data_IF_864566892610
#
_entry.id   IF_864566892610
#
_cell.length_a   1.000
_cell.length_b   1.000
_cell.length_c   1.000
_cell.angle_alpha   90.00
_cell.angle_beta   90.00
_cell.angle_gamma   90.00
#
_symmetry.space_group_name_H-M   'P 1'
#
loop_
_entity.id
_entity.type
_entity.pdbx_description
1 polymer ?
#
# COMPACT_ATOMS: atom_id res chain seq x y z
N UNK A 1 -45.24 -18.62 -61.33
CA UNK A 1 -43.54 -19.12 -61.60
C UNK A 1 -42.50 -17.99 -60.85
N UNK A 2 -42.32 -16.75 -61.31
CA UNK A 2 -41.55 -16.10 -60.99
C UNK A 2 -41.43 -16.10 -59.58
N UNK A 3 -41.98 -16.30 -58.56
CA UNK A 3 -41.94 -16.00 -57.30
C UNK A 3 -41.07 -17.28 -56.57
N UNK A 4 -41.57 -18.43 -57.26
CA UNK A 4 -40.78 -19.37 -56.75
C UNK A 4 -39.10 -19.45 -57.12
N UNK A 5 -38.60 -18.75 -58.00
CA UNK A 5 -37.85 -18.52 -58.98
C UNK A 5 -36.29 -17.87 -57.49
N UNK A 6 -37.44 -16.93 -57.30
CA UNK A 6 -36.75 -15.84 -56.28
C UNK A 6 -36.45 -16.37 -54.81
N UNK A 7 -37.46 -17.35 -54.80
CA UNK A 7 -37.22 -17.98 -53.30
C UNK A 7 -36.26 -19.30 -53.52
N UNK A 8 -35.49 -19.38 -54.40
CA UNK A 8 -35.05 -20.63 -54.65
C UNK A 8 -33.79 -19.91 -54.43
N UNK A 9 -33.56 -18.61 -55.21
CA UNK A 9 -32.16 -18.21 -55.73
C UNK A 9 -31.79 -17.29 -54.11
N UNK A 10 -32.69 -16.88 -53.16
CA UNK A 10 -32.71 -16.50 -51.49
C UNK A 10 -31.87 -17.52 -51.16
N UNK A 11 -32.71 -18.92 -50.90
CA UNK A 11 -32.19 -19.76 -50.02
C UNK A 11 -30.22 -20.27 -50.54
N UNK A 12 -30.50 -20.70 -51.62
CA UNK A 12 -28.97 -20.71 -52.75
C UNK A 12 -28.05 -19.56 -52.25
N UNK A 13 -28.22 -18.43 -51.89
CA UNK A 13 -27.44 -17.15 -51.62
C UNK A 13 -27.13 -16.98 -49.80
N UNK A 14 -28.08 -17.69 -49.13
CA UNK A 14 -27.89 -18.06 -47.79
C UNK A 14 -26.95 -19.16 -47.32
N UNK A 15 -26.94 -19.81 -48.36
CA UNK A 15 -26.20 -20.66 -47.88
C UNK A 15 -24.64 -21.27 -48.20
N UNK A 16 -24.16 -19.46 -47.80
CA UNK A 16 -22.66 -19.79 -47.39
C UNK A 16 -21.88 -20.37 -46.38
N UNK A 17 -20.72 -21.24 -46.70
CA UNK A 17 -20.13 -22.00 -45.73
C UNK A 17 -20.20 -21.01 -44.51
N UNK A 18 -20.58 -21.24 -43.38
CA UNK A 18 -19.78 -21.06 -41.94
C UNK A 18 -18.70 -21.43 -42.12
N UNK A 19 -17.59 -20.50 -42.25
CA UNK A 19 -16.32 -20.51 -42.47
C UNK A 19 -16.07 -20.56 -40.61
N UNK A 20 -15.65 -21.45 -39.53
CA UNK A 20 -15.48 -21.51 -38.42
C UNK A 20 -14.08 -19.92 -37.96
N UNK A 21 -15.18 -18.99 -37.30
CA UNK A 21 -14.17 -18.00 -37.38
C UNK A 21 -12.97 -18.45 -35.96
N UNK A 22 -11.53 -18.21 -36.67
CA UNK A 22 -10.82 -18.42 -35.84
C UNK A 22 -11.04 -17.99 -34.37
N UNK A 23 -10.91 -18.73 -33.57
CA UNK A 23 -10.96 -18.36 -32.11
C UNK A 23 -10.13 -17.35 -31.72
N UNK A 24 -9.95 -15.65 -31.64
CA UNK A 24 -8.58 -15.25 -31.58
C UNK A 24 -8.08 -15.82 -29.90
N UNK A 25 -7.06 -15.96 -29.75
CA UNK A 25 -6.74 -17.05 -28.72
C UNK A 25 -7.04 -15.95 -27.28
N UNK A 26 -7.75 -16.14 -26.61
CA UNK A 26 -7.99 -16.07 -25.76
C UNK A 26 -6.86 -15.58 -24.77
N UNK A 27 -6.52 -14.47 -24.56
CA UNK A 27 -5.10 -13.87 -24.03
C UNK A 27 -6.12 -13.06 -22.46
N UNK A 28 -5.33 -14.38 -21.27
CA UNK A 28 -6.29 -13.50 -19.97
C UNK A 28 -5.70 -12.55 -19.91
N UNK A 29 -3.98 -11.98 -19.87
CA UNK A 29 -3.60 -10.68 -19.38
C UNK A 29 -3.75 -9.31 -20.58
N UNK A 30 -4.51 -9.68 -21.72
CA UNK A 30 -4.83 -8.53 -22.50
C UNK A 30 -5.52 -7.52 -21.86
N UNK A 31 -6.11 -7.76 -20.89
CA UNK A 31 -6.77 -6.74 -19.77
C UNK A 31 -6.03 -6.48 -19.24
N UNK A 32 -5.47 -7.17 -18.63
CA UNK A 32 -4.36 -6.26 -17.16
C UNK A 32 -3.26 -5.44 -18.10
N UNK A 33 -3.09 -6.06 -19.04
CA UNK A 33 -1.78 -5.14 -19.89
C UNK A 33 -2.36 -3.84 -20.56
N UNK A 34 -3.68 -3.93 -20.85
CA UNK A 34 -4.29 -2.42 -20.76
C UNK A 34 -4.83 -1.57 -19.67
N UNK A 35 -5.64 -2.42 -18.88
CA UNK A 35 -6.13 -1.53 -17.50
C UNK A 35 -5.17 -1.72 -16.60
N UNK A 36 -3.73 -2.20 -16.04
CA UNK A 36 -3.25 -2.04 -15.06
C UNK A 36 -2.14 -0.97 -16.27
N UNK A 37 -2.20 -0.08 -16.64
CA UNK A 37 -0.87 0.90 -16.91
C UNK A 37 -0.11 1.25 -16.30
N UNK A 38 1.23 1.20 -16.67
CA UNK A 38 2.28 2.11 -15.30
C UNK A 38 2.07 3.19 -15.29
N UNK A 39 1.47 4.00 -15.73
CA UNK A 39 0.61 5.06 -14.96
C UNK A 39 -0.30 5.06 -13.63
N UNK A 40 -1.11 4.36 -13.82
CA UNK A 40 -2.35 4.36 -13.02
C UNK A 40 -1.65 3.30 -12.11
N UNK A 41 -0.92 2.18 -11.67
CA UNK A 41 0.36 1.92 -10.77
C UNK A 41 1.03 2.71 -9.66
N UNK A 42 1.77 3.62 -10.93
CA UNK A 42 2.19 4.56 -10.40
C UNK A 42 1.58 5.22 -9.52
N UNK A 43 0.21 6.20 -9.88
CA UNK A 43 -0.69 7.13 -9.09
C UNK A 43 -1.34 6.19 -7.84
N UNK A 44 -1.40 5.26 -8.24
CA UNK A 44 -2.51 4.41 -7.37
C UNK A 44 -0.88 3.95 -5.75
N UNK A 45 0.38 3.79 -6.24
CA UNK A 45 1.42 4.08 -5.07
C UNK A 45 1.51 5.19 -4.69
N UNK A 46 1.82 6.32 -5.73
CA UNK A 46 1.73 7.89 -5.28
C UNK A 46 0.79 8.37 -4.06
N UNK A 47 -0.63 7.96 -4.38
CA UNK A 47 -1.59 7.79 -3.16
C UNK A 47 -1.54 7.25 -2.47
N UNK A 48 -0.54 6.25 -2.15
CA UNK A 48 -0.77 5.53 -1.06
C UNK A 48 0.30 5.73 -0.24
N UNK A 49 1.24 5.96 -1.05
CA UNK A 49 2.89 6.83 -0.24
C UNK A 49 2.51 8.03 0.67
N UNK A 50 1.25 9.22 -0.18
CA UNK A 50 0.19 10.34 0.45
C UNK A 50 -0.38 9.90 1.83
N UNK A 51 -0.92 9.33 1.30
CA UNK A 51 -1.71 8.58 2.70
C UNK A 51 -1.10 8.23 3.43
N UNK A 52 0.32 7.21 3.36
CA UNK A 52 1.35 6.82 4.56
C UNK A 52 1.95 7.84 5.45
N UNK A 53 2.14 8.60 4.47
CA UNK A 53 3.11 9.91 5.27
C UNK A 53 2.08 10.63 5.60
N UNK A 54 1.22 11.03 5.80
CA UNK A 54 -0.20 11.51 6.45
C UNK A 54 -0.62 10.62 7.72
N UNK A 55 -0.33 9.71 7.66
CA UNK A 55 0.09 8.71 9.13
C UNK A 55 1.36 8.40 9.49
N UNK A 56 2.32 8.74 9.14
CA UNK A 56 3.57 7.89 10.02
C UNK A 56 4.66 9.21 9.83
N UNK A 57 5.01 9.54 10.84
CA UNK A 57 5.86 10.08 11.57
C UNK A 57 7.41 9.41 12.06
N UNK A 58 8.68 9.75 11.44
CA UNK A 58 9.64 8.74 11.78
C UNK A 58 10.59 9.51 12.03
N UNK A 59 11.04 9.92 12.75
CA UNK A 59 12.48 10.92 12.86
C UNK A 59 13.65 10.05 13.99
N UNK A 60 14.87 10.16 13.07
CA UNK A 60 15.92 9.72 14.09
C UNK A 60 16.77 10.56 14.12
N UNK A 61 17.69 10.75 15.20
CA UNK A 61 19.08 12.04 15.52
C UNK A 61 19.79 10.72 16.38
N UNK A 62 21.00 11.15 15.36
CA UNK A 62 22.35 10.09 16.03
C UNK A 62 22.90 11.62 15.88
N UNK A 63 23.54 11.32 17.59
CA UNK A 63 24.58 12.75 17.70
C UNK A 63 25.82 12.97 17.41
N UNK A 64 26.46 13.56 15.71
CA UNK A 64 27.25 13.09 15.11
C UNK A 64 28.91 14.08 15.67
N UNK A 65 28.20 14.63 17.18
CA UNK A 65 29.34 15.59 17.88
C UNK A 65 30.48 14.23 19.02
N UNK A 66 29.94 13.30 18.62
CA UNK A 66 30.10 12.09 19.52
C UNK A 66 31.60 11.14 19.06
N UNK A 67 32.27 11.79 18.04
CA UNK A 67 33.11 11.21 17.51
C UNK A 67 34.66 10.61 18.83
N UNK A 68 34.19 11.11 19.79
CA UNK A 68 34.84 10.60 20.74
C UNK A 68 34.49 9.67 21.56
N UNK A 69 33.35 8.70 21.53
CA UNK A 69 32.70 7.51 21.90
C UNK A 69 31.92 7.33 22.65
N UNK A 70 31.42 8.24 23.35
CA UNK A 70 30.01 8.19 23.51
C UNK A 70 29.15 8.10 22.52
N UNK A 71 27.80 7.52 22.28
CA UNK A 71 27.09 7.82 21.08
C UNK A 71 25.73 7.51 21.89
N UNK A 72 24.73 8.66 21.74
CA UNK A 72 23.60 8.79 21.67
C UNK A 72 22.90 9.04 20.41
N UNK A 73 21.80 8.11 20.58
CA UNK A 73 20.58 7.69 19.68
C UNK A 73 19.27 7.88 20.17
N UNK A 74 18.58 8.60 19.12
CA UNK A 74 17.42 8.25 19.44
C UNK A 74 16.40 8.36 18.28
N UNK A 75 15.17 7.55 18.13
CA UNK A 75 14.40 6.81 17.07
C UNK A 75 12.79 7.86 18.09
N UNK A 76 12.63 8.03 17.02
CA UNK A 76 10.55 8.00 17.26
C UNK A 76 9.70 8.13 16.27
N UNK A 77 8.90 7.31 16.47
CA UNK A 77 8.21 6.71 15.49
C UNK A 77 6.64 7.65 16.27
N UNK A 78 5.99 8.08 15.06
CA UNK A 78 4.68 8.56 15.35
C UNK A 78 3.48 8.16 14.79
N UNK A 79 2.22 7.46 14.88
CA UNK A 79 1.24 7.20 14.21
C UNK A 79 -0.09 7.72 14.61
N UNK A 80 -0.16 8.34 13.29
CA UNK A 80 -1.67 9.59 13.77
C UNK A 80 -2.88 8.57 12.88
N UNK A 81 -4.28 7.84 13.83
CA UNK A 81 -5.06 7.22 13.45
C UNK A 81 -5.97 7.76 11.88
N UNK A 82 -6.47 9.10 12.34
CA UNK A 82 -7.43 10.16 11.90
C UNK A 82 -6.08 10.99 10.61
N UNK A 83 -5.09 10.44 10.26
CA UNK A 83 -4.50 11.29 9.48
C UNK A 83 -3.41 12.78 10.74
N UNK A 84 -1.83 13.01 10.02
CA UNK A 84 -1.36 14.41 10.56
C UNK A 84 -2.42 15.30 9.81
N UNK A 85 -2.94 15.88 9.18
CA UNK A 85 -3.53 16.61 8.52
C UNK A 85 -5.05 16.82 9.10
N UNK A 86 -5.78 15.58 10.06
CA UNK A 86 -7.03 16.41 10.59
C UNK A 86 -7.22 16.33 12.15
N UNK A 87 -5.98 15.52 12.51
CA UNK A 87 -5.93 15.59 14.23
C UNK A 87 -4.35 15.39 14.23
N UNK A 88 -4.15 15.76 15.43
CA UNK A 88 -2.93 16.13 16.38
C UNK A 88 -2.58 14.52 16.91
N UNK A 89 -3.57 14.04 17.31
CA UNK A 89 -4.19 12.68 18.02
C UNK A 89 -2.99 11.77 17.26
N UNK A 90 -1.81 11.08 18.43
CA UNK A 90 -1.20 9.87 18.00
C UNK A 90 -0.71 9.04 18.81
N UNK A 91 -0.64 8.45 18.15
CA UNK A 91 0.34 6.81 18.98
C UNK A 91 1.84 6.98 18.83
N UNK A 92 2.94 7.30 19.98
CA UNK A 92 4.27 7.95 19.63
C UNK A 92 4.94 6.33 20.48
N UNK A 93 5.95 5.99 19.68
CA UNK A 93 7.04 5.00 20.30
C UNK A 93 8.52 5.64 19.96
N UNK A 94 9.30 5.45 21.39
CA UNK A 94 10.02 6.39 21.22
C UNK A 94 11.19 5.94 21.95
N UNK A 95 12.34 5.25 21.29
CA UNK A 95 13.49 5.06 21.23
C UNK A 95 14.57 5.78 22.10
N UNK A 96 15.73 5.70 23.23
CA UNK A 96 17.03 6.15 23.18
C UNK A 96 17.74 5.09 23.54
N UNK A 97 19.07 5.34 23.16
CA UNK A 97 20.23 4.40 23.53
C UNK A 97 21.47 5.23 23.55
N UNK A 98 22.09 4.65 24.54
CA UNK A 98 23.10 5.51 24.88
C UNK A 98 24.16 4.35 25.06
N UNK A 99 25.69 4.47 24.14
CA UNK A 99 26.29 3.71 24.24
C UNK A 99 28.07 3.98 24.56
N UNK A 100 28.49 4.16 26.06
CA UNK A 100 29.57 4.50 26.05
C UNK A 100 31.06 3.75 25.47
N UNK A 101 32.07 4.17 25.66
CA UNK A 101 33.08 3.49 24.45
C UNK A 101 34.23 2.95 25.44
N UNK A 102 34.21 2.93 26.95
CA UNK A 102 35.46 2.14 27.62
C UNK A 102 34.47 1.06 28.49
N UNK A 103 33.87 -0.02 28.34
CA UNK A 103 32.92 -1.05 28.83
C UNK A 103 31.64 -0.56 29.64
N UNK A 104 31.57 0.79 29.52
CA UNK A 104 30.42 0.92 30.57
C UNK A 104 29.05 0.62 30.00
N UNK A 105 27.94 0.48 30.90
CA UNK A 105 26.62 0.15 30.89
C UNK A 105 25.94 0.61 29.28
N UNK A 106 25.29 0.09 28.80
CA UNK A 106 24.72 0.19 27.45
C UNK A 106 23.34 0.58 27.79
N UNK A 107 22.82 1.43 27.64
CA UNK A 107 21.34 1.70 28.15
C UNK A 107 20.43 2.53 27.10
N UNK A 108 19.10 1.37 26.97
CA UNK A 108 18.50 1.44 26.31
C UNK A 108 17.10 1.75 26.43
N UNK A 109 16.37 2.80 27.02
CA UNK A 109 15.01 3.31 26.92
C UNK A 109 14.21 3.11 25.92
N UNK A 110 12.93 2.48 26.57
CA UNK A 110 11.62 2.50 25.24
C UNK A 110 10.52 3.25 26.12
N UNK A 111 9.66 4.40 25.28
CA UNK A 111 8.29 4.79 25.40
C UNK A 111 7.50 4.65 24.93
N UNK A 112 6.35 4.19 24.93
CA UNK A 112 5.37 4.56 24.21
C UNK A 112 4.26 5.29 25.14
N UNK A 113 3.88 5.92 24.11
CA UNK A 113 2.80 6.73 24.74
C UNK A 113 1.28 7.02 23.49
N UNK A 114 0.17 6.46 24.70
CA UNK A 114 -1.05 6.51 23.68
C UNK A 114 -1.93 7.86 23.80
N UNK A 115 -2.85 8.08 22.45
CA UNK A 115 -3.38 9.64 22.95
C UNK A 115 -4.69 9.46 23.75
N UNK A 116 -4.35 10.82 24.58
CA UNK A 116 -5.23 11.31 26.23
C UNK A 116 -7.24 10.89 26.01
N UNK A 117 -7.10 11.23 24.70
CA UNK A 117 -8.74 11.32 24.36
C UNK A 117 -9.17 10.24 24.33
N UNK A 118 -8.62 8.52 24.23
CA UNK A 118 -9.19 7.21 24.09
C UNK A 118 -10.15 7.01 25.31
N UNK A 119 -11.67 7.69 25.02
CA UNK A 119 -12.66 7.39 25.81
C UNK A 119 -13.38 6.34 25.86
N UNK A 120 -12.83 5.21 24.86
CA UNK A 120 -12.96 3.80 24.87
C UNK A 120 -12.00 3.13 24.67
N UNK A 121 -11.70 1.85 25.07
CA UNK A 121 -11.26 0.46 25.32
C UNK A 121 -9.76 1.18 24.84
N UNK A 122 -9.25 0.03 25.78
CA UNK A 122 -7.98 -0.86 25.80
C UNK A 122 -8.02 -1.64 25.00
N UNK A 123 -6.69 -1.75 24.12
CA UNK A 123 -6.49 -2.48 23.05
C UNK A 123 -6.18 -3.97 23.61
N UNK A 124 -7.71 -4.36 23.25
CA UNK A 124 -7.95 -5.95 23.96
C UNK A 124 -6.68 -6.72 22.87
N UNK A 125 -5.58 -7.10 23.28
CA UNK A 125 -5.27 -8.33 22.55
C UNK A 125 -6.37 -9.64 22.71
N UNK A 126 -6.70 -9.83 21.37
CA UNK A 126 -7.58 -11.04 21.70
C UNK A 126 -5.79 -12.07 21.24
N UNK A 127 -6.54 -12.99 22.46
CA UNK A 127 -5.23 -14.37 22.79
C UNK A 127 -5.83 -15.40 21.69
N UNK A 128 -5.01 -16.20 20.86
CA UNK A 128 -5.31 -17.01 20.05
C UNK A 128 -5.78 -18.19 20.62
N UNK A 129 -7.00 -18.89 20.51
CA UNK A 129 -7.52 -20.00 20.65
C UNK A 129 -6.14 -20.96 20.69
#
# INVERSE_FOLDING_TARGET
>A
MIRAVAIAFFLVCTAGPVWAAEVEPFNPEAPFQQGLSTSLLRSLLNQAFDKLEDHLEIMGMLDPSDVKGDQQGRLQFKFYPEGKSKSDEHLAAEGWFHVAPEGGQQDWHFRFTLPKDRKHAPLQFQEPL
#
